data_IF_436658803924
#
_entry.id   IF_436658803924
#
_cell.length_a   1.000
_cell.length_b   1.000
_cell.length_c   1.000
_cell.angle_alpha   90.00
_cell.angle_beta   90.00
_cell.angle_gamma   90.00
#
_symmetry.space_group_name_H-M   'P 1'
#
loop_
_entity.id
_entity.type
_entity.pdbx_description
1 polymer ?
#
# COMPACT_ATOMS: atom_id res chain seq x y z
N UNK A 1 -22.78 -55.47 -36.03
CA UNK A 1 -24.04 -55.97 -34.66
C UNK A 1 -23.08 -55.69 -33.51
N UNK A 2 -23.08 -55.20 -32.14
CA UNK A 2 -24.43 -53.96 -31.98
C UNK A 2 -23.60 -53.79 -30.58
N UNK A 3 -23.43 -52.41 -30.61
CA UNK A 3 -24.25 -51.41 -29.52
C UNK A 3 -23.28 -51.01 -28.56
N UNK A 4 -22.64 -49.97 -27.96
CA UNK A 4 -23.32 -49.01 -27.35
C UNK A 4 -23.61 -49.93 -25.87
N UNK A 5 -22.69 -49.76 -24.98
CA UNK A 5 -23.19 -49.55 -23.58
C UNK A 5 -21.88 -48.90 -23.26
N UNK A 6 -22.15 -47.67 -23.08
CA UNK A 6 -21.76 -46.35 -22.75
C UNK A 6 -23.09 -45.97 -21.55
N UNK A 7 -22.96 -46.78 -20.10
CA UNK A 7 -23.54 -46.60 -19.09
C UNK A 7 -23.50 -45.40 -18.61
N UNK A 8 -24.65 -44.78 -19.07
CA UNK A 8 -24.78 -43.43 -18.11
C UNK A 8 -24.89 -43.56 -16.44
N UNK A 9 -23.68 -43.07 -16.16
CA UNK A 9 -23.04 -42.85 -14.79
C UNK A 9 -23.59 -41.28 -14.44
N UNK A 10 -25.26 -41.69 -14.10
CA UNK A 10 -26.18 -40.27 -13.65
C UNK A 10 -25.26 -40.17 -12.41
N UNK A 11 -24.02 -39.76 -11.98
CA UNK A 11 -24.27 -38.27 -10.96
C UNK A 11 -25.10 -37.54 -10.79
N UNK A 12 -26.22 -38.12 -10.28
CA UNK A 12 -27.28 -36.71 -9.82
C UNK A 12 -26.70 -35.81 -9.19
N UNK A 13 -26.60 -34.64 -9.89
CA UNK A 13 -26.21 -33.45 -9.12
C UNK A 13 -27.01 -33.25 -8.19
N UNK A 14 -27.46 -33.96 -6.82
CA UNK A 14 -28.46 -33.98 -6.05
C UNK A 14 -27.75 -32.60 -4.62
N UNK A 15 -26.81 -31.63 -4.85
CA UNK A 15 -26.94 -30.54 -3.90
C UNK A 15 -25.48 -29.62 -4.77
N UNK A 16 -26.06 -29.09 -5.50
CA UNK A 16 -26.29 -27.36 -5.77
C UNK A 16 -26.44 -27.05 -4.60
N UNK A 17 -25.81 -25.48 -3.90
CA UNK A 17 -26.01 -24.93 -3.52
C UNK A 17 -26.81 -23.70 -3.79
N UNK A 18 -28.34 -23.52 -3.53
CA UNK A 18 -28.74 -22.57 -3.87
C UNK A 18 -28.04 -20.92 -4.30
N UNK A 19 -28.04 -20.34 -5.40
CA UNK A 19 -27.62 -19.31 -5.36
C UNK A 19 -28.05 -17.95 -5.31
N UNK A 20 -27.07 -17.36 -3.68
CA UNK A 20 -27.85 -16.48 -3.41
C UNK A 20 -28.38 -15.44 -4.23
N UNK A 21 -30.01 -14.81 -3.80
CA UNK A 21 -30.70 -14.00 -4.60
C UNK A 21 -30.28 -12.79 -4.25
N UNK A 22 -29.85 -12.29 -5.10
CA UNK A 22 -29.72 -10.77 -4.92
C UNK A 22 -31.11 -9.90 -5.09
N UNK A 23 -31.34 -9.54 -3.67
CA UNK A 23 -32.68 -8.99 -3.40
C UNK A 23 -32.14 -7.14 -4.07
N UNK A 24 -32.65 -6.72 -5.32
CA UNK A 24 -32.95 -5.60 -5.47
C UNK A 24 -33.70 -4.56 -5.55
N UNK A 25 -33.00 -4.29 -4.80
CA UNK A 25 -33.90 -2.63 -3.83
C UNK A 25 -33.86 -2.26 -2.46
N UNK A 26 -33.10 -2.69 -1.83
CA UNK A 26 -33.56 -1.94 -0.46
C UNK A 26 -32.01 -0.68 -0.30
N UNK A 27 -32.17 0.31 -0.68
CA UNK A 27 -31.28 1.37 -0.80
C UNK A 27 -31.03 1.92 0.81
N UNK A 28 -29.91 1.45 1.44
CA UNK A 28 -29.62 1.81 2.40
C UNK A 28 -28.75 3.22 2.14
N UNK A 29 -29.40 4.43 2.32
CA UNK A 29 -28.70 5.54 1.80
C UNK A 29 -27.77 6.07 3.06
N UNK A 30 -26.34 4.83 2.51
CA UNK A 30 -25.56 5.83 3.43
C UNK A 30 -25.29 7.34 2.97
N UNK A 31 -26.14 8.37 3.72
CA UNK A 31 -25.94 9.60 4.12
C UNK A 31 -24.52 10.17 3.98
N UNK A 32 -23.91 10.29 3.02
CA UNK A 32 -22.54 10.63 2.63
C UNK A 32 -22.55 11.88 2.98
N UNK A 33 -22.52 12.04 4.83
CA UNK A 33 -21.97 13.60 5.52
C UNK A 33 -20.75 13.88 4.88
N UNK A 34 -20.78 14.14 3.42
CA UNK A 34 -19.99 15.06 2.78
C UNK A 34 -21.11 16.87 3.34
N UNK A 35 -20.72 16.97 4.86
CA UNK A 35 -21.10 18.02 5.40
C UNK A 35 -20.76 19.09 4.43
N UNK A 36 -21.32 19.52 3.73
CA UNK A 36 -21.70 20.94 3.21
C UNK A 36 -20.74 22.05 3.65
N UNK A 37 -19.80 22.25 2.79
CA UNK A 37 -18.50 23.50 2.96
C UNK A 37 -19.37 24.69 3.03
N UNK A 38 -19.61 24.43 4.48
CA UNK A 38 -19.39 26.09 5.06
C UNK A 38 -18.83 26.32 5.42
N UNK A 39 -18.11 27.65 5.34
CA UNK A 39 -16.87 28.67 5.14
C UNK A 39 -17.08 28.75 6.68
N UNK A 40 -16.60 28.00 7.56
CA UNK A 40 -16.35 28.74 9.05
C UNK A 40 -14.69 28.46 9.00
N UNK A 41 -14.26 29.63 9.55
CA UNK A 41 -12.51 29.41 9.48
C UNK A 41 -12.13 28.73 10.08
N UNK A 42 -11.51 27.41 10.09
CA UNK A 42 -10.74 26.90 11.06
C UNK A 42 -9.98 27.52 11.88
N UNK A 43 -10.20 28.40 13.08
CA UNK A 43 -9.42 28.33 14.21
C UNK A 43 -7.92 27.25 14.15
N UNK A 44 -6.76 28.01 13.65
CA UNK A 44 -5.68 27.70 13.75
C UNK A 44 -5.42 27.43 14.72
N UNK A 45 -5.99 26.22 15.57
CA UNK A 45 -5.17 25.69 17.26
C UNK A 45 -3.65 25.48 16.72
N UNK A 46 -2.91 25.86 17.17
CA UNK A 46 -1.28 25.84 17.47
C UNK A 46 -1.01 24.33 17.42
N UNK A 47 -1.09 24.03 16.11
CA UNK A 47 -0.19 22.36 16.11
C UNK A 47 1.08 23.11 16.19
N UNK A 48 1.01 22.79 17.74
CA UNK A 48 2.78 22.95 18.26
C UNK A 48 3.48 21.99 17.68
N UNK A 49 4.42 22.54 16.58
CA UNK A 49 5.36 21.79 16.03
C UNK A 49 6.35 21.61 17.49
N UNK A 50 6.40 20.21 17.94
CA UNK A 50 7.04 19.34 18.83
C UNK A 50 8.45 19.36 18.57
N UNK A 51 9.30 19.90 18.13
CA UNK A 51 10.72 20.24 18.05
C UNK A 51 11.23 18.84 18.44
N UNK A 52 11.96 18.14 17.40
CA UNK A 52 12.20 16.29 17.52
C UNK A 52 13.32 16.57 18.59
N UNK A 53 12.70 16.88 19.87
CA UNK A 53 13.71 15.85 20.92
C UNK A 53 15.02 15.19 20.48
N UNK A 54 16.14 15.14 20.40
CA UNK A 54 16.62 14.06 20.33
C UNK A 54 17.04 13.08 21.04
N UNK A 55 16.01 12.83 21.75
CA UNK A 55 15.49 11.13 22.49
C UNK A 55 16.64 9.90 21.47
N UNK A 56 17.48 9.31 22.81
CA UNK A 56 18.13 8.62 21.79
C UNK A 56 17.16 7.42 20.70
N UNK A 57 16.95 7.22 20.04
CA UNK A 57 15.80 6.66 18.99
C UNK A 57 16.25 4.84 19.45
N UNK A 58 15.32 4.10 19.65
CA UNK A 58 15.27 3.02 20.48
C UNK A 58 15.05 1.68 19.25
N UNK A 59 14.17 2.36 18.45
CA UNK A 59 13.78 1.53 16.32
C UNK A 59 14.91 1.22 16.00
N UNK A 60 15.00 0.21 15.00
CA UNK A 60 16.18 -0.50 14.21
C UNK A 60 16.27 0.29 13.10
N UNK A 61 17.36 0.44 12.79
CA UNK A 61 18.21 1.41 11.83
C UNK A 61 17.26 1.08 10.36
N UNK A 62 17.24 -0.21 10.71
CA UNK A 62 16.86 -0.61 9.33
C UNK A 62 15.04 -0.21 9.08
N UNK A 63 15.23 -0.64 7.56
CA UNK A 63 14.00 -0.38 6.92
C UNK A 63 13.20 -1.61 7.06
N UNK A 64 12.03 -2.13 7.09
CA UNK A 64 11.63 -2.85 7.45
C UNK A 64 10.93 -3.31 5.93
N UNK A 65 10.30 -5.11 5.87
CA UNK A 65 9.79 -5.18 4.70
C UNK A 65 8.38 -4.19 4.21
N UNK A 66 7.79 -3.91 5.68
CA UNK A 66 6.45 -3.30 5.88
C UNK A 66 6.73 -1.99 4.88
N UNK A 67 7.37 -1.26 6.03
CA UNK A 67 7.89 0.10 5.31
C UNK A 67 8.47 -0.11 3.80
N UNK A 68 9.16 -0.33 3.92
CA UNK A 68 9.27 -0.50 1.99
C UNK A 68 8.37 -0.64 1.15
N UNK A 69 7.57 -1.79 1.55
CA UNK A 69 6.30 -2.05 0.46
C UNK A 69 5.48 -1.08 0.97
N UNK A 70 5.38 -0.22 1.56
CA UNK A 70 4.03 0.78 1.83
C UNK A 70 4.69 2.24 1.17
N UNK A 71 5.92 2.15 1.31
CA UNK A 71 6.94 3.69 0.70
C UNK A 71 7.15 3.36 -1.10
N UNK A 72 7.20 1.88 -1.66
CA UNK A 72 7.19 2.16 -3.00
C UNK A 72 5.31 2.09 -3.48
N UNK A 73 4.51 1.65 -2.58
CA UNK A 73 2.97 1.49 -3.19
C UNK A 73 2.58 2.41 -3.37
N UNK A 74 2.91 3.86 -2.14
CA UNK A 74 2.38 4.88 -2.29
C UNK A 74 3.17 5.68 -3.12
N UNK A 75 4.32 5.79 -3.17
CA UNK A 75 5.51 6.45 -4.26
C UNK A 75 4.81 5.75 -5.56
N UNK A 76 4.80 4.66 -6.16
CA UNK A 76 3.72 4.47 -7.57
C UNK A 76 3.03 4.79 -7.51
N UNK A 77 1.80 5.09 -6.75
CA UNK A 77 0.95 5.99 -6.72
C UNK A 77 0.92 7.62 -6.75
N UNK A 78 1.84 7.96 -6.35
CA UNK A 78 1.79 9.41 -6.90
C UNK A 78 2.50 9.60 -7.80
N UNK A 79 3.63 8.48 -8.54
CA UNK A 79 3.89 8.87 -9.83
C UNK A 79 2.91 8.88 -11.09
N UNK A 80 1.94 7.26 -11.19
CA UNK A 80 0.68 7.20 -11.73
C UNK A 80 -0.23 8.40 -11.73
N UNK A 81 -0.41 9.43 -10.77
CA UNK A 81 -0.85 10.07 -10.54
C UNK A 81 -0.71 11.61 -11.17
N UNK A 82 0.52 11.61 -11.76
CA UNK A 82 1.76 12.71 -12.63
C UNK A 82 2.80 13.82 -11.72
N UNK A 83 2.48 12.80 -9.96
CA UNK A 83 3.61 13.70 -9.28
C UNK A 83 4.94 14.02 -9.84
N UNK A 84 5.88 14.84 -9.63
CA UNK A 84 7.17 14.73 -9.81
C UNK A 84 8.11 14.20 -9.19
N UNK A 85 8.58 13.04 -10.56
CA UNK A 85 10.06 12.76 -10.24
C UNK A 85 11.27 12.98 -10.05
N UNK A 86 11.70 12.75 -8.80
CA UNK A 86 12.71 12.90 -8.26
C UNK A 86 14.13 12.72 -8.69
N UNK A 87 14.14 11.44 -9.72
CA UNK A 87 15.35 10.76 -10.54
C UNK A 87 14.98 10.91 -11.99
N UNK A 88 16.27 10.53 -12.73
CA UNK A 88 16.49 10.86 -13.90
C UNK A 88 15.83 9.34 -14.77
N UNK A 89 14.95 9.46 -15.70
CA UNK A 89 14.18 8.51 -16.44
C UNK A 89 14.70 8.05 -17.46
N UNK A 90 15.28 6.87 -17.69
CA UNK A 90 16.31 6.38 -18.61
C UNK A 90 15.27 5.24 -19.64
N UNK A 91 13.79 5.39 -19.76
CA UNK A 91 13.20 5.21 -20.59
C UNK A 91 12.14 3.74 -19.61
N UNK A 92 12.13 3.53 -18.14
CA UNK A 92 10.80 3.42 -17.17
C UNK A 92 9.76 3.84 -17.48
N UNK A 93 8.86 3.18 -17.59
CA UNK A 93 7.72 3.10 -18.03
C UNK A 93 6.59 3.44 -16.67
N UNK A 94 7.32 1.91 -16.11
CA UNK A 94 6.18 1.39 -15.08
C UNK A 94 6.15 2.29 -13.57
N UNK A 95 5.34 2.69 -12.81
CA UNK A 95 5.66 3.60 -12.34
C UNK A 95 6.25 3.03 -10.48
N UNK A 96 5.87 1.81 -10.55
CA UNK A 96 6.79 0.63 -9.28
C UNK A 96 8.29 0.64 -9.60
N UNK A 97 8.84 0.07 -11.38
CA UNK A 97 10.09 0.47 -11.26
C UNK A 97 10.80 2.18 -11.13
N UNK A 98 9.59 3.08 -11.26
CA UNK A 98 10.50 4.75 -11.12
C UNK A 98 10.58 4.55 -9.66
N UNK A 99 9.86 4.62 -9.03
CA UNK A 99 9.68 4.28 -7.22
C UNK A 99 10.97 4.00 -6.83
N UNK A 100 11.42 2.28 -7.36
CA UNK A 100 11.96 1.39 -6.45
C UNK A 100 13.39 1.92 -7.40
N UNK A 101 13.33 3.15 -8.43
CA UNK A 101 14.55 3.51 -8.46
C UNK A 101 15.26 4.79 -7.59
N UNK A 102 13.78 5.69 -7.25
CA UNK A 102 13.77 6.50 -6.63
C UNK A 102 14.47 5.81 -5.03
N UNK A 103 14.17 5.06 -4.57
CA UNK A 103 14.62 4.35 -3.04
C UNK A 103 15.74 3.46 -3.07
N UNK A 104 16.15 3.53 -4.15
CA UNK A 104 17.77 3.04 -4.11
C UNK A 104 18.43 4.51 -4.11
N UNK A 105 18.44 5.16 -4.78
CA UNK A 105 18.64 6.62 -4.96
C UNK A 105 18.55 7.39 -3.79
N UNK A 106 17.69 6.79 -2.49
CA UNK A 106 17.08 7.47 -1.78
C UNK A 106 16.47 9.07 -1.32
N UNK A 107 15.93 9.20 -2.82
CA UNK A 107 15.37 10.14 -3.22
C UNK A 107 13.95 10.67 -3.01
N UNK A 108 13.42 9.50 -2.12
CA UNK A 108 12.02 9.68 -1.81
C UNK A 108 12.14 10.38 -0.33
N UNK A 109 10.81 11.75 -0.52
CA UNK A 109 10.76 12.68 0.54
C UNK A 109 9.60 12.05 1.56
N UNK A 110 9.60 11.61 2.04
CA UNK A 110 8.77 10.73 3.06
C UNK A 110 9.46 10.47 4.79
N UNK A 111 8.81 10.83 5.62
CA UNK A 111 9.14 10.20 6.96
C UNK A 111 8.26 8.89 7.26
N UNK A 112 8.84 7.85 7.87
CA UNK A 112 7.99 7.25 8.40
C UNK A 112 8.28 7.42 9.86
N UNK A 113 6.67 7.50 10.37
CA UNK A 113 6.51 7.84 11.94
C UNK A 113 6.28 5.87 12.42
N UNK A 114 7.18 5.84 13.66
CA UNK A 114 7.09 4.26 14.44
C UNK A 114 6.68 4.36 15.15
N UNK A 115 5.05 4.23 16.03
CA UNK A 115 4.96 4.06 16.87
C UNK A 115 5.03 2.98 17.88
N UNK A 116 5.59 3.43 19.24
CA UNK A 116 5.84 2.53 20.26
C UNK A 116 4.38 2.26 20.85
N UNK A 117 4.79 1.04 21.75
CA UNK A 117 3.75 0.18 22.57
C UNK A 117 3.01 1.32 23.54
N UNK A 118 3.50 2.19 23.92
CA UNK A 118 3.44 3.18 25.19
C UNK A 118 2.63 4.29 23.91
N UNK A 119 2.25 4.12 23.00
CA UNK A 119 2.15 5.67 22.01
C UNK A 119 2.70 6.48 21.43
N UNK A 120 3.75 6.42 22.39
CA UNK A 120 5.05 7.71 21.96
C UNK A 120 5.24 7.10 20.14
N UNK A 121 6.04 7.71 19.80
CA UNK A 121 6.63 7.70 18.45
C UNK A 121 7.90 8.37 18.07
N UNK A 122 9.10 7.70 16.77
CA UNK A 122 9.67 8.05 16.66
C UNK A 122 9.73 8.30 15.21
N UNK A 123 10.01 9.27 14.81
CA UNK A 123 9.99 9.82 13.50
C UNK A 123 11.40 9.95 12.57
N UNK A 124 11.40 8.99 11.63
CA UNK A 124 12.67 8.59 10.56
C UNK A 124 12.63 8.84 8.90
N UNK A 125 13.82 9.59 8.62
CA UNK A 125 13.55 10.01 7.32
C UNK A 125 14.02 8.44 6.14
N UNK A 126 13.69 8.12 5.51
CA UNK A 126 13.82 7.26 4.34
C UNK A 126 14.95 7.11 4.00
N UNK A 127 15.87 8.43 3.61
CA UNK A 127 16.88 8.59 3.61
C UNK A 127 17.88 8.10 4.59
N UNK A 128 17.86 8.11 5.66
CA UNK A 128 18.36 7.67 6.76
C UNK A 128 18.51 6.13 6.88
N UNK A 129 17.40 5.76 6.77
CA UNK A 129 17.16 3.78 7.00
C UNK A 129 18.08 2.94 6.21
N UNK A 130 18.25 1.82 6.59
CA UNK A 130 19.12 1.18 5.49
C UNK A 130 18.30 0.25 4.97
N UNK A 131 17.90 -0.20 3.66
CA UNK A 131 17.70 -1.02 2.88
C UNK A 131 18.12 -2.50 2.66
N UNK A 132 17.40 -3.57 3.54
CA UNK A 132 18.28 -4.79 3.12
C UNK A 132 17.69 -5.18 1.67
N UNK A 133 18.27 -4.88 0.45
CA UNK A 133 18.09 -5.32 -0.76
C UNK A 133 18.33 -6.97 -1.10
N UNK A 134 17.92 -8.18 -0.31
CA UNK A 134 17.84 -9.36 0.03
C UNK A 134 17.83 -9.91 -1.62
N UNK A 135 16.36 -9.33 -2.86
CA UNK A 135 16.34 -10.08 -3.56
C UNK A 135 16.99 -10.28 -4.70
N UNK A 136 18.18 -9.42 -4.58
CA UNK A 136 19.39 -9.68 -5.76
C UNK A 136 20.48 -10.90 -5.23
N UNK A 137 20.33 -11.20 -3.87
CA UNK A 137 21.07 -12.96 -3.72
C UNK A 137 20.37 -14.28 -4.72
N UNK A 138 19.07 -14.06 -4.74
CA UNK A 138 18.69 -14.95 -5.31
C UNK A 138 18.79 -15.79 -6.71
N UNK A 139 18.69 -14.04 -7.67
CA UNK A 139 18.71 -14.67 -9.43
C UNK A 139 19.79 -14.26 -9.94
N UNK A 140 21.03 -14.32 -9.29
CA UNK A 140 22.69 -14.68 -9.89
C UNK A 140 22.52 -16.05 -10.07
N UNK A 141 22.14 -16.42 -11.24
CA UNK A 141 22.38 -17.91 -11.94
C UNK A 141 22.92 -17.44 -13.77
N UNK A 142 23.82 -17.84 -14.19
CA UNK A 142 24.43 -17.55 -15.36
C UNK A 142 23.51 -17.53 -16.50
#
# INVERSE_FOLDING_TARGET
MADDDYEDIDMGYEDEPPEPEIEEGAEEDLENKNDELTGEPIDTEDKEEEQPVERPRKTSKYMTKYERARILGTRALQISMNAPVMVELEGETDPLEIAMKELRERKIPFTIRRYLPDGSYEDWGVDELIVEDSWKRQVGGD
#
